data_IF_517517723331
#
_entry.id   IF_517517723331
#
_cell.length_a   1.000
_cell.length_b   1.000
_cell.length_c   1.000
_cell.angle_alpha   90.00
_cell.angle_beta   90.00
_cell.angle_gamma   90.00
#
_symmetry.space_group_name_H-M   'P 1'
#
loop_
_entity.id
_entity.type
_entity.pdbx_description
1 polymer ?
#
# COMPACT_ATOMS: atom_id res chain seq x y z
N UNK A 1 -1.75 -35.96 17.66
CA UNK A 1 -1.48 -35.28 16.05
C UNK A 1 -2.43 -34.44 15.61
N UNK A 2 -4.26 -34.41 16.48
CA UNK A 2 -4.89 -33.63 16.04
C UNK A 2 -5.49 -32.55 16.54
N UNK A 3 -4.24 -32.07 17.57
CA UNK A 3 -4.88 -30.71 18.32
C UNK A 3 -3.50 -29.45 17.31
N UNK A 4 -2.96 -29.90 16.77
CA UNK A 4 -1.73 -28.97 15.95
C UNK A 4 -2.25 -28.08 15.00
N UNK A 5 -3.74 -28.43 14.34
CA UNK A 5 -4.45 -27.76 13.17
C UNK A 5 -5.11 -26.68 13.12
N UNK A 6 -5.57 -27.09 15.01
CA UNK A 6 -6.77 -25.47 14.86
C UNK A 6 -6.45 -24.34 15.40
N UNK A 7 -4.98 -23.87 14.73
CA UNK A 7 -4.41 -22.54 15.08
C UNK A 7 -4.28 -21.73 13.80
N UNK A 8 -4.70 -22.32 12.54
CA UNK A 8 -4.67 -21.23 11.56
C UNK A 8 -5.75 -20.28 11.57
N UNK A 9 -5.94 -19.55 12.41
CA UNK A 9 -6.55 -18.19 12.32
C UNK A 9 -5.87 -17.60 11.00
N UNK A 10 -6.54 -17.89 9.91
CA UNK A 10 -6.99 -17.40 8.15
C UNK A 10 -6.52 -16.28 8.42
N UNK A 11 -5.76 -15.41 8.23
CA UNK A 11 -5.04 -14.31 8.23
C UNK A 11 -5.54 -13.11 6.96
N UNK A 12 -6.66 -12.76 7.07
CA UNK A 12 -7.53 -12.17 6.20
C UNK A 12 -6.48 -10.78 6.05
N UNK A 13 -5.98 -10.35 7.06
CA UNK A 13 -4.89 -9.07 6.42
C UNK A 13 -3.45 -9.71 5.57
N UNK A 14 -3.19 -11.50 6.06
CA UNK A 14 -2.09 -11.93 4.99
C UNK A 14 -2.00 -12.11 3.49
N UNK A 15 -3.66 -12.41 3.46
CA UNK A 15 -3.99 -12.78 1.98
C UNK A 15 -4.46 -11.21 1.17
N UNK A 16 -4.99 -10.10 1.78
CA UNK A 16 -4.83 -8.49 1.59
C UNK A 16 -4.02 -7.98 1.26
N UNK A 17 -2.92 -8.01 1.82
CA UNK A 17 -1.32 -8.13 1.73
C UNK A 17 -0.91 -8.56 0.44
N UNK A 18 -1.17 -9.99 0.11
CA UNK A 18 -0.36 -11.17 -0.76
C UNK A 18 -1.36 -10.36 -2.18
N UNK A 19 -2.54 -10.28 -1.92
CA UNK A 19 -3.08 -9.84 -3.17
C UNK A 19 -2.62 -8.53 -3.32
N UNK A 20 -1.96 -7.70 -2.88
CA UNK A 20 -1.50 -6.34 -3.20
C UNK A 20 -0.24 -7.18 -4.00
N UNK A 21 0.43 -6.93 -5.28
CA UNK A 21 0.80 -7.00 -6.06
C UNK A 21 2.63 -5.32 -5.78
N UNK A 22 3.33 -5.63 -4.48
CA UNK A 22 3.97 -4.75 -4.54
C UNK A 22 4.97 -4.56 -5.25
N UNK A 23 5.71 -3.64 -5.90
CA UNK A 23 6.48 -3.45 -6.63
C UNK A 23 7.29 -2.29 -6.15
N UNK A 24 8.57 -2.67 -5.02
CA UNK A 24 9.13 -1.94 -4.52
C UNK A 24 10.23 -0.97 -5.84
N UNK A 25 10.54 0.43 -5.84
CA UNK A 25 11.07 0.57 -7.06
C UNK A 25 12.11 1.53 -5.60
N UNK A 26 13.64 1.38 -5.56
CA UNK A 26 14.32 2.22 -5.25
C UNK A 26 14.77 3.64 -5.95
N UNK A 27 14.24 4.46 -5.88
CA UNK A 27 14.52 6.31 -6.38
C UNK A 27 16.18 7.06 -5.89
N UNK A 28 16.44 6.58 -4.88
CA UNK A 28 17.60 7.22 -4.53
C UNK A 28 18.28 7.12 -3.14
N UNK A 29 19.59 6.78 -2.99
CA UNK A 29 20.11 7.43 -1.93
C UNK A 29 20.68 8.59 -1.39
N UNK A 30 20.47 9.55 -0.56
CA UNK A 30 20.58 10.92 -0.63
C UNK A 30 21.27 11.11 0.71
N UNK A 31 22.26 11.83 0.45
CA UNK A 31 23.72 12.57 1.32
C UNK A 31 23.08 14.25 1.44
N UNK A 32 22.93 14.99 1.43
CA UNK A 32 22.20 16.48 2.03
C UNK A 32 22.94 17.09 2.98
N UNK A 33 23.66 17.94 2.89
CA UNK A 33 24.22 19.13 3.92
C UNK A 33 22.90 20.36 3.97
N UNK A 34 22.80 21.01 5.28
CA UNK A 34 22.36 21.69 5.31
C UNK A 34 22.25 23.15 4.45
N UNK A 35 21.97 23.97 4.13
CA UNK A 35 20.06 23.81 3.86
C UNK A 35 20.06 23.69 2.56
N UNK A 36 19.09 22.36 2.67
CA UNK A 36 18.58 21.55 1.81
C UNK A 36 17.05 21.52 1.91
N UNK A 37 16.40 21.61 0.72
CA UNK A 37 15.02 21.54 0.49
C UNK A 37 14.22 20.90 -0.70
N UNK A 38 13.52 19.30 -0.81
CA UNK A 38 13.12 19.05 -2.05
C UNK A 38 11.86 18.65 -1.83
N UNK A 39 10.83 18.92 -3.05
CA UNK A 39 9.96 18.73 -3.11
C UNK A 39 9.20 17.36 -3.72
N UNK A 40 8.39 16.47 -3.58
CA UNK A 40 7.73 15.82 -4.33
C UNK A 40 6.14 15.62 -4.96
N UNK A 41 6.14 16.11 -5.91
CA UNK A 41 4.46 16.08 -6.17
C UNK A 41 3.77 14.67 -6.52
N UNK A 42 2.93 15.29 -6.16
CA UNK A 42 1.61 14.22 -6.28
C UNK A 42 1.84 12.90 -7.04
N UNK A 43 1.63 11.53 -6.84
CA UNK A 43 2.17 10.67 -7.90
C UNK A 43 1.17 9.56 -7.49
N UNK A 44 0.50 8.91 -8.32
CA UNK A 44 -0.34 7.79 -8.37
C UNK A 44 0.92 5.82 -7.70
N UNK A 45 1.74 6.84 -7.12
CA UNK A 45 2.84 5.24 -6.73
C UNK A 45 2.92 6.33 -5.30
N UNK A 46 2.75 5.28 -4.03
CA UNK A 46 3.46 5.25 -2.90
C UNK A 46 4.54 5.40 -2.35
N UNK A 47 4.85 6.73 -1.70
CA UNK A 47 6.59 6.57 -1.44
C UNK A 47 6.86 6.76 -0.19
N UNK A 48 8.24 5.71 -0.06
CA UNK A 48 8.55 6.22 1.00
C UNK A 48 9.93 6.88 1.43
N UNK A 49 10.24 7.15 2.95
CA UNK A 49 11.64 7.42 3.01
C UNK A 49 12.17 7.07 4.30
N UNK A 50 13.12 6.41 4.35
CA UNK A 50 14.14 6.34 5.78
C UNK A 50 15.35 6.88 5.98
N UNK A 51 14.71 7.69 7.17
CA UNK A 51 16.19 8.51 7.59
C UNK A 51 16.97 7.51 8.09
N UNK A 52 18.55 7.52 6.99
CA UNK A 52 19.56 6.49 7.60
C UNK A 52 20.85 7.81 8.38
N UNK A 53 20.18 8.29 8.42
CA UNK A 53 21.22 9.57 9.82
C UNK A 53 20.88 10.96 9.32
N UNK A 54 20.95 11.72 10.49
CA UNK A 54 20.78 13.00 10.63
C UNK A 54 19.33 13.06 11.42
N UNK A 55 18.67 14.71 10.73
CA UNK A 55 17.29 14.30 11.40
C UNK A 55 16.98 15.73 9.61
N UNK A 56 15.33 15.44 9.84
CA UNK A 56 14.96 16.60 8.61
C UNK A 56 13.29 16.74 9.02
N UNK A 57 12.32 17.07 8.28
CA UNK A 57 11.03 17.85 8.19
C UNK A 57 10.28 17.39 7.22
N UNK A 58 9.18 16.48 7.28
CA UNK A 58 7.87 16.32 6.27
C UNK A 58 7.15 17.25 6.04
N UNK A 59 7.02 17.61 5.02
CA UNK A 59 5.27 18.39 5.30
C UNK A 59 4.33 17.73 4.07
N UNK A 60 3.68 17.17 4.49
CA UNK A 60 2.18 16.44 3.37
C UNK A 60 1.45 17.07 3.03
N UNK A 61 1.43 17.71 1.79
CA UNK A 61 -0.27 18.26 1.39
C UNK A 61 -1.33 17.96 1.96
N UNK A 62 -2.09 19.12 2.31
CA UNK A 62 -3.58 18.71 3.11
C UNK A 62 -3.40 18.01 4.98
N UNK A 63 -2.02 18.20 5.61
CA UNK A 63 -1.94 17.91 6.44
C UNK A 63 -0.97 19.27 7.10
N UNK A 64 -1.89 19.76 8.18
CA UNK A 64 -1.40 21.32 8.61
C UNK A 64 0.15 21.78 9.36
N UNK A 65 0.75 20.47 10.04
CA UNK A 65 1.88 20.54 10.69
C UNK A 65 2.95 19.85 9.92
N UNK A 66 3.99 20.64 9.85
CA UNK A 66 5.23 19.71 9.59
C UNK A 66 5.49 18.38 10.99
N UNK A 67 6.29 17.12 10.45
CA UNK A 67 6.56 16.71 11.25
C UNK A 67 8.18 16.48 10.91
N UNK A 68 9.02 16.37 12.29
CA UNK A 68 10.34 16.10 12.63
C UNK A 68 11.07 14.53 12.37
N UNK A 69 11.74 14.29 11.38
CA UNK A 69 11.91 12.83 11.82
C UNK A 69 13.19 12.83 11.74
N UNK A 70 13.80 11.49 12.51
CA UNK A 70 15.02 11.61 13.02
C UNK A 70 15.74 10.32 12.59
N UNK A 71 17.11 10.16 12.86
CA UNK A 71 17.68 8.16 12.28
C UNK A 71 16.72 7.41 13.07
N UNK A 72 16.57 6.43 11.94
CA UNK A 72 15.57 5.20 12.04
C UNK A 72 14.52 5.53 11.46
N UNK A 73 14.00 6.65 11.83
CA UNK A 73 12.08 6.81 11.41
C UNK A 73 12.58 6.27 9.85
N UNK A 74 10.87 6.13 9.38
CA UNK A 74 10.65 5.54 8.50
C UNK A 74 9.22 6.22 8.26
N UNK A 75 8.82 6.95 7.29
CA UNK A 75 7.64 7.39 6.37
C UNK A 75 7.30 6.53 5.25
N UNK A 76 6.27 6.48 5.27
CA UNK A 76 4.86 5.88 3.82
C UNK A 76 4.25 6.62 3.71
N UNK A 77 4.01 7.23 2.60
CA UNK A 77 2.92 8.18 2.03
C UNK A 77 2.51 6.98 1.08
N UNK A 78 1.08 6.17 1.60
CA UNK A 78 0.17 5.09 0.61
C UNK A 78 -0.69 5.88 -0.24
N UNK A 79 -1.03 6.86 -0.58
CA UNK A 79 -1.78 7.51 -1.44
C UNK A 79 -1.16 8.65 -2.39
N UNK A 80 0.89 8.49 -2.30
CA UNK A 80 1.63 9.10 -3.33
C UNK A 80 1.25 10.52 -3.16
N UNK A 81 0.83 11.34 -2.10
CA UNK A 81 0.35 12.50 -1.38
C UNK A 81 1.70 13.34 -2.11
N UNK A 82 1.74 14.48 -2.43
CA UNK A 82 2.50 15.24 -2.60
C UNK A 82 3.14 15.96 -1.33
N UNK A 83 4.79 16.29 -0.97
CA UNK A 83 5.36 16.14 -0.14
C UNK A 83 6.74 17.50 0.11
N UNK A 84 7.31 17.68 0.97
CA UNK A 84 8.19 18.47 1.33
C UNK A 84 9.22 17.35 2.13
N UNK A 85 10.49 17.35 1.87
CA UNK A 85 11.51 17.10 2.91
C UNK A 85 12.43 18.35 2.59
N UNK A 86 13.04 18.72 3.89
CA UNK A 86 13.49 19.91 4.38
C UNK A 86 14.54 19.43 5.61
N UNK A 87 15.94 20.22 5.70
CA UNK A 87 16.55 20.29 7.20
C UNK A 87 15.92 20.88 8.35
N UNK A 88 14.78 22.49 7.33
CA UNK A 88 14.22 22.86 8.36
C UNK A 88 13.01 23.49 8.39
N UNK A 89 11.71 23.77 8.54
CA UNK A 89 10.92 24.08 8.88
C UNK A 89 10.55 24.98 7.05
N UNK A 90 11.60 25.78 7.30
CA UNK A 90 11.68 27.37 6.68
C UNK A 90 12.28 27.39 5.43
N UNK A 91 13.17 25.84 5.21
CA UNK A 91 13.95 25.67 3.63
C UNK A 91 13.63 25.89 2.76
N UNK A 92 13.95 26.90 1.82
CA UNK A 92 13.22 26.65 0.24
C UNK A 92 13.63 25.70 0.17
N UNK A 93 11.75 25.12 -0.73
CA UNK A 93 12.49 23.64 -1.80
C UNK A 93 12.84 23.88 -3.18
N UNK A 94 13.31 22.82 -3.57
CA UNK A 94 13.71 22.29 -5.33
C UNK A 94 12.66 21.30 -5.83
N UNK A 95 12.28 21.49 -6.77
CA UNK A 95 11.24 20.06 -7.40
C UNK A 95 12.26 18.97 -7.35
N UNK A 96 12.05 17.70 -7.30
CA UNK A 96 12.94 16.75 -7.26
C UNK A 96 13.49 16.76 -8.42
N UNK A 97 12.52 16.95 -9.52
CA UNK A 97 12.49 16.61 -10.86
C UNK A 97 14.05 17.45 -11.39
N UNK A 98 14.14 18.68 -10.58
CA UNK A 98 15.16 19.48 -11.14
C UNK A 98 16.49 19.00 -10.41
N UNK A 99 16.21 18.60 -9.63
CA UNK A 99 17.48 17.48 -8.80
C UNK A 99 17.92 16.01 -9.50
N UNK A 100 17.48 15.63 -9.85
CA UNK A 100 17.74 14.40 -10.43
C UNK A 100 18.35 15.03 -11.99
N UNK A 101 19.39 14.48 -11.96
CA UNK A 101 20.34 14.80 -13.46
C UNK A 101 19.40 14.06 -14.89
N UNK A 102 18.95 14.58 -15.56
CA UNK A 102 18.64 14.14 -16.69
C UNK A 102 19.09 13.07 -17.48
N UNK A 103 19.89 12.50 -17.25
CA UNK A 103 21.04 11.46 -17.82
C UNK A 103 20.16 10.38 -16.62
N UNK A 104 19.85 9.30 -17.30
CA UNK A 104 20.13 7.85 -16.76
C UNK A 104 21.40 7.81 -16.10
N UNK A 105 21.50 8.14 -14.85
CA UNK A 105 22.52 7.67 -13.85
C UNK A 105 22.46 6.35 -13.79
N UNK A 106 23.66 5.64 -13.82
CA UNK A 106 24.42 4.30 -13.53
C UNK A 106 23.98 4.09 -12.17
N UNK A 107 22.75 3.03 -11.76
CA UNK A 107 22.92 2.30 -10.44
C UNK A 107 22.89 2.98 -9.45
N UNK A 108 23.61 4.14 -9.11
CA UNK A 108 23.14 4.24 -7.40
C UNK A 108 22.87 6.50 -8.00
N UNK A 109 21.97 6.33 -7.54
CA UNK A 109 21.80 8.15 -7.69
C UNK A 109 22.05 8.79 -6.17
N UNK A 110 22.92 9.27 -5.49
CA UNK A 110 23.60 9.85 -4.80
C UNK A 110 22.77 11.34 -5.01
N UNK A 111 21.90 11.88 -4.12
CA UNK A 111 21.63 13.24 -4.15
C UNK A 111 22.67 14.13 -3.63
N UNK A 112 23.58 14.89 -3.83
CA UNK A 112 24.42 15.49 -3.20
C UNK A 112 23.98 17.08 -3.09
N UNK A 113 23.27 17.82 -1.86
CA UNK A 113 23.31 19.24 -1.89
C UNK A 113 24.87 19.89 -1.45
N UNK A 114 25.02 20.87 -2.47
CA UNK A 114 26.09 21.58 -1.84
C UNK A 114 26.50 22.11 -0.48
N UNK A 115 25.49 22.19 0.45
CA UNK A 115 25.18 22.62 2.01
C UNK A 115 26.44 22.12 2.79
N UNK A 116 27.07 22.82 3.82
CA UNK A 116 28.19 22.46 4.43
C UNK A 116 27.48 22.12 5.85
N UNK A 117 26.39 22.42 6.01
CA UNK A 117 25.93 22.53 7.18
C UNK A 117 26.00 20.88 7.74
N UNK A 118 24.80 20.56 8.31
CA UNK A 118 24.71 19.40 9.40
C UNK A 118 23.76 18.61 7.97
N UNK A 119 24.25 16.81 8.43
CA UNK A 119 24.62 16.08 7.11
C UNK A 119 23.03 14.80 7.37
N UNK A 120 21.98 15.19 6.40
CA UNK A 120 20.93 14.25 6.60
C UNK A 120 21.89 13.42 5.41
N UNK A 121 21.27 11.60 5.78
CA UNK A 121 21.23 10.59 4.54
C UNK A 121 19.54 10.07 4.83
N UNK A 122 18.87 9.81 3.62
CA UNK A 122 17.85 9.18 3.27
C UNK A 122 18.14 8.15 2.46
N UNK A 123 17.18 7.46 2.39
CA UNK A 123 16.64 6.27 1.52
C UNK A 123 15.24 6.10 0.65
N UNK A 124 14.99 6.86 -0.05
CA UNK A 124 13.77 7.19 -0.67
C UNK A 124 13.47 6.03 -1.70
N UNK A 125 12.02 5.54 -1.93
CA UNK A 125 11.64 5.04 -2.63
C UNK A 125 10.12 4.72 -3.10
N UNK A 126 9.77 4.38 -4.42
CA UNK A 126 8.43 3.84 -4.72
C UNK A 126 7.77 2.64 -4.22
N UNK A 127 6.73 2.51 -3.96
CA UNK A 127 5.86 1.04 -4.18
C UNK A 127 4.84 1.55 -5.15
N UNK A 128 5.32 0.45 -6.21
CA UNK A 128 3.74 0.29 -6.82
C UNK A 128 3.15 -0.87 -6.59
N UNK A 129 1.47 0.20 -6.37
CA UNK A 129 0.65 -0.94 -5.77
C UNK A 129 -0.10 -1.29 -6.90
N UNK A 130 -0.36 -2.17 -7.34
CA UNK A 130 -1.22 -2.60 -8.50
C UNK A 130 -2.45 -2.95 -7.77
N UNK A 131 -3.74 -1.62 -7.97
CA UNK A 131 -5.32 -2.08 -7.69
C UNK A 131 -5.24 -1.32 -6.04
N UNK A 132 -4.53 -0.18 -6.15
CA UNK A 132 -4.73 0.43 -5.08
C UNK A 132 -6.07 1.13 -4.76
N UNK A 133 -6.39 1.61 -5.81
CA UNK A 133 -8.08 2.06 -5.51
C UNK A 133 -8.88 0.91 -5.23
N UNK A 134 -8.74 -0.03 -5.74
CA UNK A 134 -10.03 -1.33 -5.35
C UNK A 134 -9.48 -1.68 -4.14
N UNK A 135 -8.28 -1.35 -3.94
CA UNK A 135 -8.27 -2.85 -2.04
C UNK A 135 -8.58 -1.75 -0.70
N UNK A 136 -9.32 -2.37 -0.50
CA UNK A 136 -9.93 -1.90 1.02
C UNK A 136 -9.10 -1.40 2.13
N UNK A 137 -7.85 -2.14 2.10
CA UNK A 137 -6.26 -1.53 2.90
C UNK A 137 -6.33 -0.16 2.73
N UNK A 138 -6.27 0.66 1.39
CA UNK A 138 -5.75 2.02 0.89
C UNK A 138 -7.08 2.78 1.44
N UNK A 139 -8.23 2.46 1.21
CA UNK A 139 -9.22 3.15 1.77
C UNK A 139 -9.29 3.80 3.26
N UNK A 140 -8.57 2.95 4.42
CA UNK A 140 -8.25 3.31 5.89
C UNK A 140 -6.67 4.07 5.83
N UNK A 141 -5.99 3.48 4.94
CA UNK A 141 -4.63 4.16 5.47
C UNK A 141 -4.98 5.47 5.50
N UNK A 142 -3.77 5.90 6.48
CA UNK A 142 -4.21 7.64 6.15
C UNK A 142 -3.12 8.67 5.36
N UNK A 143 -3.01 9.39 5.40
CA UNK A 143 -1.98 10.26 4.55
C UNK A 143 -0.85 10.03 4.81
N UNK A 144 -0.26 9.67 5.40
CA UNK A 144 1.33 9.15 5.76
C UNK A 144 0.90 8.16 7.36
N UNK A 145 2.24 7.67 7.18
CA UNK A 145 2.36 6.59 8.15
C UNK A 145 3.70 6.75 8.64
N UNK A 146 3.66 7.01 10.04
CA UNK A 146 4.83 7.75 10.48
C UNK A 146 5.62 6.38 11.53
N UNK A 147 6.33 5.57 11.61
CA UNK A 147 7.01 4.89 12.11
C UNK A 147 8.52 5.30 12.57
N UNK A 148 7.94 5.79 14.12
CA UNK A 148 8.79 6.32 15.27
C UNK A 148 10.23 5.49 15.44
N UNK A 149 11.33 5.51 15.40
CA UNK A 149 12.12 4.60 16.31
C UNK A 149 12.82 4.49 17.62
N UNK A 150 12.37 6.18 18.23
CA UNK A 150 12.78 6.09 19.53
C UNK A 150 11.59 6.22 20.52
N UNK A 151 10.70 5.34 20.28
CA UNK A 151 9.36 4.76 20.61
C UNK A 151 10.14 3.69 21.82
N UNK A 152 10.07 4.10 23.13
CA UNK A 152 10.68 2.95 23.90
C UNK A 152 10.35 1.01 24.02
N UNK A 153 9.06 0.88 23.56
CA UNK A 153 8.25 -0.15 23.09
C UNK A 153 8.62 -0.48 21.34
N UNK A 154 8.95 0.64 20.88
CA UNK A 154 9.41 0.51 19.60
C UNK A 154 9.78 -0.80 18.72
N UNK A 155 8.98 -1.47 18.14
CA UNK A 155 9.74 -2.33 17.03
C UNK A 155 10.52 -2.65 16.68
N UNK A 156 11.50 -3.78 17.68
CA UNK A 156 12.91 -4.33 17.10
C UNK A 156 13.17 -4.83 15.76
N UNK A 157 12.15 -4.68 14.88
CA UNK A 157 12.48 -5.25 13.67
C UNK A 157 12.31 -3.85 12.66
N UNK A 158 11.82 -2.69 13.05
CA UNK A 158 12.34 -1.57 12.30
C UNK A 158 13.64 -1.28 12.46
N UNK A 159 14.17 -1.55 13.20
CA UNK A 159 16.14 -0.85 13.76
C UNK A 159 16.56 -2.12 12.93
N UNK A 160 15.84 -2.92 13.05
CA UNK A 160 17.11 -4.37 12.43
C UNK A 160 17.06 -4.22 10.38
N UNK A 161 15.83 -3.86 9.96
CA UNK A 161 15.36 -3.43 8.83
C UNK A 161 16.33 -2.52 8.07
N UNK A 162 16.22 -1.28 9.04
CA UNK A 162 16.94 0.54 8.48
C UNK A 162 18.24 0.30 9.02
N UNK A 163 18.86 -1.07 10.13
CA UNK A 163 20.45 -0.82 9.90
C UNK A 163 20.83 -1.95 8.58
N UNK A 164 20.03 -3.24 8.08
CA UNK A 164 20.00 -3.97 6.73
C UNK A 164 20.44 -2.95 5.80
N UNK A 165 19.19 -1.84 5.45
CA UNK A 165 18.72 -0.85 4.34
C UNK A 165 20.16 -0.50 4.44
N UNK A 166 20.60 0.66 6.06
CA UNK A 166 21.68 1.11 5.49
C UNK A 166 23.02 0.40 5.25
N UNK A 167 23.13 -0.33 6.10
CA UNK A 167 24.05 -1.27 5.20
C UNK A 167 24.33 -2.01 3.44
N UNK A 168 23.21 -2.23 3.22
CA UNK A 168 23.07 -2.38 1.95
C UNK A 168 23.55 -1.61 1.17
N UNK A 169 22.60 0.32 1.64
CA UNK A 169 22.60 1.49 0.96
C UNK A 169 24.33 1.91 0.71
N UNK A 170 25.23 1.13 1.76
CA UNK A 170 26.71 1.71 1.46
C UNK A 170 27.61 0.48 1.04
N UNK A 171 27.11 -0.65 0.86
CA UNK A 171 28.52 -1.90 0.75
C UNK A 171 28.42 -1.54 -0.91
N UNK A 172 27.67 -0.89 -1.43
CA UNK A 172 27.71 -1.18 -3.53
C UNK A 172 28.32 -2.66 -3.77
N UNK A 173 26.93 -3.49 -2.87
CA UNK A 173 27.17 -5.27 -3.44
C UNK A 173 26.27 -5.56 -4.63
N UNK A 174 26.81 -6.21 -5.11
CA UNK A 174 25.82 -6.83 -6.37
C UNK A 174 24.20 -7.13 -5.51
N UNK A 175 23.44 -6.99 -6.78
CA UNK A 175 21.99 -7.21 -5.96
C UNK A 175 21.76 -6.01 -4.91
N UNK A 176 22.04 -5.48 -4.46
CA UNK A 176 22.08 -4.43 -3.83
C UNK A 176 20.47 -4.01 -3.54
N UNK A 177 20.16 -3.16 -4.78
CA UNK A 177 18.74 -2.88 -5.02
C UNK A 177 17.92 -4.05 -4.79
N UNK A 178 18.11 -5.23 -5.24
CA UNK A 178 17.05 -6.07 -4.86
C UNK A 178 17.15 -6.90 -3.28
N UNK A 179 17.26 -6.64 -2.68
CA UNK A 179 17.84 -6.36 -1.33
C UNK A 179 17.08 -5.33 -0.49
N UNK A 180 16.86 -4.38 -0.92
CA UNK A 180 16.76 -2.82 -0.61
C UNK A 180 15.12 -2.96 -0.69
N UNK A 181 14.92 -3.66 -2.29
CA UNK A 181 12.83 -3.78 -2.51
C UNK A 181 12.53 -4.53 -1.86
N UNK A 182 13.38 -5.73 -1.46
CA UNK A 182 12.67 -6.83 -0.70
C UNK A 182 12.08 -6.54 0.55
N UNK A 183 13.16 -5.63 1.36
CA UNK A 183 13.27 -5.01 2.72
C UNK A 183 11.95 -3.97 2.54
N UNK A 184 11.54 -3.43 1.68
CA UNK A 184 10.82 -1.92 1.29
C UNK A 184 9.61 -2.86 1.61
N UNK A 185 9.28 -3.89 0.67
CA UNK A 185 7.71 -4.94 0.53
C UNK A 185 7.51 -4.86 2.11
N UNK A 186 8.44 -5.52 2.97
CA UNK A 186 8.86 -5.65 4.40
C UNK A 186 8.59 -5.09 5.17
N UNK A 187 8.97 -3.46 4.99
CA UNK A 187 8.58 -2.18 5.62
C UNK A 187 7.38 -1.69 5.59
N UNK A 188 6.68 -1.97 4.60
CA UNK A 188 5.54 -1.57 4.45
C UNK A 188 4.28 -2.38 5.24
N UNK A 189 4.40 -4.06 4.55
CA UNK A 189 3.73 -4.83 5.80
C UNK A 189 3.98 -4.62 7.33
N UNK A 190 4.86 -4.23 7.72
CA UNK A 190 4.91 -3.76 9.24
C UNK A 190 4.54 -2.46 9.71
N UNK A 191 4.77 -1.37 8.23
CA UNK A 191 3.58 -0.66 9.12
C UNK A 191 2.53 -0.47 9.12
N UNK A 192 1.80 -0.95 8.15
CA UNK A 192 0.56 -1.20 8.29
C UNK A 192 -0.04 -2.07 9.61
N UNK A 193 0.83 -2.89 9.78
CA UNK A 193 0.55 -3.76 11.08
C UNK A 193 0.36 -2.85 12.27
N UNK A 194 1.71 -1.81 12.44
CA UNK A 194 2.13 -1.23 13.83
C UNK A 194 0.61 -0.12 13.37
N UNK A 195 0.08 0.17 12.44
CA UNK A 195 -0.44 1.01 12.37
C UNK A 195 -2.02 0.70 12.92
N UNK A 196 -2.37 -0.50 12.68
CA UNK A 196 -3.33 -1.38 12.87
C UNK A 196 -3.36 -1.38 14.52
N UNK A 197 -2.21 -1.43 14.90
CA UNK A 197 -2.41 -1.90 16.17
C UNK A 197 -2.17 -0.68 17.12
N UNK A 198 -2.43 0.74 16.36
CA UNK A 198 -2.47 1.92 16.73
C UNK A 198 -4.41 2.36 17.33
N UNK A 199 -4.67 1.78 15.58
CA UNK A 199 -6.38 2.50 15.92
C UNK A 199 -7.12 1.63 17.06
N UNK A 200 -7.75 2.11 17.85
CA UNK A 200 -8.23 2.27 19.07
C UNK A 200 -9.46 1.05 18.99
N UNK A 201 -9.85 0.20 19.83
CA UNK A 201 -11.16 -0.35 19.82
C UNK A 201 -12.47 -0.06 19.51
N UNK A 202 -12.53 1.32 19.51
CA UNK A 202 -13.70 2.44 19.62
C UNK A 202 -13.88 3.17 17.93
N UNK A 203 -13.25 2.99 17.48
CA UNK A 203 -12.74 3.55 16.26
C UNK A 203 -13.72 2.43 15.31
N UNK A 204 -14.74 2.97 14.53
CA UNK A 204 -15.56 2.46 13.28
C UNK A 204 -14.88 2.10 12.21
N UNK A 205 -14.36 1.24 11.08
CA UNK A 205 -13.63 1.11 10.79
C UNK A 205 -13.34 0.19 9.92
N UNK A 206 -12.34 -0.17 9.15
CA UNK A 206 -12.12 -1.69 8.18
C UNK A 206 -11.44 -2.75 8.79
N UNK A 207 -10.18 -1.62 10.17
CA UNK A 207 -9.23 -2.74 10.70
C UNK A 207 -10.23 -2.85 11.97
N UNK A 208 -11.28 -2.41 12.17
CA UNK A 208 -11.89 -2.67 13.49
C UNK A 208 -12.64 -4.44 13.03
N UNK A 209 -12.91 -3.93 12.06
CA UNK A 209 -13.69 -5.40 11.02
C UNK A 209 -12.94 -6.77 11.56
N UNK A 210 -11.95 -6.51 10.75
CA UNK A 210 -10.78 -7.70 10.96
C UNK A 210 -10.41 -8.69 12.33
N UNK A 211 -10.80 -7.44 13.58
CA UNK A 211 -10.72 -7.73 15.00
C UNK A 211 -11.70 -8.09 15.15
N UNK A 212 -12.87 -7.76 14.61
CA UNK A 212 -14.23 -8.52 14.93
C UNK A 212 -14.35 -10.04 15.08
N UNK A 213 -14.93 -11.04 16.38
CA UNK A 213 -14.91 -12.16 15.91
C UNK A 213 -15.54 -12.77 15.23
N UNK A 214 -16.83 -12.42 14.79
CA UNK A 214 -17.92 -12.10 13.66
C UNK A 214 -17.66 -11.96 12.54
N UNK A 215 -17.43 -10.61 12.34
CA UNK A 215 -17.28 -10.03 10.74
C UNK A 215 -15.99 -10.37 10.49
N UNK A 216 -14.60 -10.47 11.44
CA UNK A 216 -13.62 -11.25 10.96
C UNK A 216 -13.81 -12.43 10.40
N UNK A 217 -14.60 -13.16 10.88
CA UNK A 217 -14.44 -14.72 10.12
C UNK A 217 -15.60 -14.43 8.77
N UNK A 218 -16.69 -13.71 8.73
CA UNK A 218 -17.06 -13.43 7.49
C UNK A 218 -15.89 -12.65 6.72
N UNK A 219 -15.27 -12.09 6.62
CA UNK A 219 -14.16 -11.18 6.02
C UNK A 219 -13.70 -12.83 5.40
N UNK A 220 -13.16 -13.42 6.31
CA UNK A 220 -12.06 -14.28 5.96
C UNK A 220 -12.87 -15.14 5.29
N UNK A 221 -13.92 -16.10 5.10
CA UNK A 221 -14.80 -17.21 4.29
C UNK A 221 -14.90 -16.27 3.21
N UNK A 222 -15.76 -14.92 2.96
CA UNK A 222 -15.48 -14.13 1.01
C UNK A 222 -13.56 -14.49 0.69
N UNK A 223 -12.87 -14.23 1.28
CA UNK A 223 -11.32 -13.66 1.02
C UNK A 223 -10.96 -15.21 0.11
N UNK A 224 -11.29 -16.37 1.00
CA UNK A 224 -11.03 -17.37 0.45
C UNK A 224 -11.49 -18.52 -0.63
N UNK A 225 -13.04 -18.17 -0.07
CA UNK A 225 -14.00 -18.67 -1.08
C UNK A 225 -14.84 -18.05 -1.67
N UNK A 226 -14.32 -17.32 -2.66
CA UNK A 226 -15.18 -16.17 -3.11
C UNK A 226 -16.08 -16.78 -4.54
N UNK A 227 -15.89 -17.36 -4.55
CA UNK A 227 -16.19 -18.76 -5.74
C UNK A 227 -18.14 -18.81 -5.10
N UNK A 228 -17.83 -19.18 -3.84
CA UNK A 228 -18.89 -19.26 -3.04
C UNK A 228 -20.00 -18.96 -3.27
N UNK A 229 -21.46 -19.36 -3.42
CA UNK A 229 -22.54 -18.67 -3.45
C UNK A 229 -23.13 -18.13 -2.37
N UNK A 230 -22.43 -17.14 -1.71
CA UNK A 230 -22.58 -16.59 -0.39
C UNK A 230 -23.65 -15.88 -0.46
N UNK A 231 -24.76 -15.90 0.56
CA UNK A 231 -26.04 -14.54 0.67
C UNK A 231 -26.04 -14.04 1.62
N UNK A 232 -26.86 -13.09 1.77
CA UNK A 232 -26.51 -12.58 3.33
C UNK A 232 -26.83 -13.07 4.43
N UNK A 233 -28.10 -14.46 4.30
CA UNK A 233 -28.24 -15.57 5.11
C UNK A 233 -27.32 -16.44 5.09
N UNK A 234 -26.49 -17.19 4.48
CA UNK A 234 -25.25 -18.07 4.35
C UNK A 234 -24.55 -17.40 5.59
N UNK A 235 -23.77 -16.21 5.40
CA UNK A 235 -22.55 -15.78 5.96
C UNK A 235 -23.06 -15.53 7.53
N UNK A 236 -24.62 -14.62 7.61
CA UNK A 236 -24.97 -14.49 8.96
C UNK A 236 -24.88 -15.82 9.36
N UNK A 237 -26.11 -17.14 9.33
CA UNK A 237 -25.75 -17.95 9.67
C UNK A 237 -24.48 -18.89 10.13
N UNK A 238 -23.34 -19.01 9.63
CA UNK A 238 -21.96 -19.34 9.76
C UNK A 238 -21.16 -18.55 11.00
N UNK A 239 -21.61 -16.84 10.95
CA UNK A 239 -21.17 -16.81 12.14
C UNK A 239 -22.35 -15.93 13.11
N UNK A 240 -23.14 -17.22 13.38
CA UNK A 240 -24.31 -16.96 14.28
C UNK A 240 -24.87 -15.70 14.50
N UNK A 241 -25.20 -14.82 13.58
CA UNK A 241 -25.77 -13.62 13.88
C UNK A 241 -26.97 -13.89 13.01
N UNK A 242 -28.07 -13.14 13.30
CA UNK A 242 -29.56 -13.05 12.73
C UNK A 242 -29.00 -12.08 11.10
N UNK A 243 -29.87 -12.63 10.57
CA UNK A 243 -29.47 -11.40 9.06
C UNK A 243 -29.40 -10.10 9.09
N UNK A 244 -30.49 -9.60 9.93
CA UNK A 244 -30.15 -8.26 10.45
C UNK A 244 -29.40 -7.68 10.56
N UNK A 245 -28.95 -8.31 12.12
CA UNK A 245 -28.07 -8.27 12.89
C UNK A 245 -26.63 -7.91 12.10
N UNK A 246 -26.26 -9.09 11.31
CA UNK A 246 -24.91 -9.08 10.63
C UNK A 246 -24.86 -8.16 9.35
N UNK A 247 -25.61 -7.66 8.72
CA UNK A 247 -26.08 -6.83 7.41
C UNK A 247 -25.63 -5.58 8.26
N UNK A 248 -26.00 -5.48 9.30
CA UNK A 248 -26.01 -3.71 10.13
C UNK A 248 -24.52 -3.62 10.51
N UNK A 249 -24.50 -4.72 10.96
CA UNK A 249 -22.38 -4.90 12.28
C UNK A 249 -21.81 -4.82 10.94
N UNK A 250 -21.65 -5.20 9.67
CA UNK A 250 -21.12 -5.40 8.41
C UNK A 250 -20.93 -3.63 7.69
N UNK A 251 -21.94 -3.78 7.81
CA UNK A 251 -22.09 -2.49 7.28
C UNK A 251 -21.64 -1.08 7.88
N UNK A 252 -21.43 -1.29 9.28
CA UNK A 252 -21.15 -0.36 10.18
C UNK A 252 -19.77 -0.32 10.18
N UNK A 253 -18.74 -1.67 10.54
CA UNK A 253 -17.57 -1.90 10.73
C UNK A 253 -17.15 -1.99 9.04
N UNK A 254 -17.16 -2.28 8.42
CA UNK A 254 -17.11 -2.13 6.71
C UNK A 254 -16.86 -1.08 6.04
N UNK A 255 -17.85 -0.36 6.25
CA UNK A 255 -18.46 0.66 5.48
C UNK A 255 -19.35 0.45 3.92
N UNK A 256 -19.49 -0.64 3.72
CA UNK A 256 -20.38 -1.46 2.60
C UNK A 256 -21.28 -2.50 3.12
N UNK A 257 -22.09 -3.01 1.95
CA UNK A 257 -23.10 -3.97 2.00
C UNK A 257 -22.34 -5.46 2.44
N UNK A 258 -22.87 -6.55 2.21
CA UNK A 258 -21.94 -7.60 2.30
C UNK A 258 -21.70 -8.10 0.97
N UNK A 259 -22.52 -7.95 0.31
CA UNK A 259 -22.66 -8.19 -1.01
C UNK A 259 -21.91 -7.31 -2.39
N UNK A 260 -22.21 -6.35 -1.79
CA UNK A 260 -21.02 -5.00 -2.50
C UNK A 260 -19.57 -5.43 -2.12
N UNK A 261 -19.06 -5.93 -1.01
CA UNK A 261 -17.67 -6.20 -0.54
C UNK A 261 -17.03 -7.94 -0.95
N UNK A 262 -18.64 -9.06 -1.59
CA UNK A 262 -18.01 -9.49 -2.22
C UNK A 262 -17.80 -10.30 -3.43
N UNK A 263 -19.14 -8.74 -3.96
CA UNK A 263 -18.71 -8.37 -5.54
C UNK A 263 -17.58 -7.51 -5.85
N UNK A 264 -16.87 -6.79 -4.95
CA UNK A 264 -15.55 -6.30 -5.04
C UNK A 264 -14.26 -6.79 -5.09
N UNK A 265 -14.52 -7.86 -3.77
CA UNK A 265 -13.37 -9.02 -3.65
C UNK A 265 -13.30 -10.00 -5.02
N UNK A 266 -14.40 -10.92 -5.70
CA UNK A 266 -14.65 -11.43 -6.64
C UNK A 266 -13.77 -10.84 -8.05
N UNK A 267 -13.98 -9.56 -8.07
CA UNK A 267 -13.89 -8.39 -9.37
C UNK A 267 -12.40 -8.21 -9.01
N UNK A 268 -11.85 -7.84 -7.83
CA UNK A 268 -10.35 -7.62 -7.77
C UNK A 268 -9.35 -8.78 -8.25
N UNK A 269 -9.57 -10.23 -7.87
CA UNK A 269 -9.57 -11.48 -7.84
C UNK A 269 -9.42 -11.75 -9.32
N UNK A 270 -10.40 -11.30 -9.94
CA UNK A 270 -10.53 -11.77 -11.72
C UNK A 270 -9.34 -10.63 -12.21
N UNK A 271 -9.39 -9.26 -12.00
CA UNK A 271 -8.40 -8.45 -12.25
C UNK A 271 -6.94 -9.37 -12.29
N UNK A 272 -6.66 -9.65 -11.20
CA UNK A 272 -5.25 -10.29 -11.00
C UNK A 272 -5.08 -11.55 -11.78
N UNK A 273 -6.16 -12.48 -12.01
CA UNK A 273 -6.09 -13.68 -12.74
C UNK A 273 -5.22 -12.69 -14.21
N UNK A 274 -6.93 -12.16 -15.18
CA UNK A 274 -6.86 -11.62 -16.27
C UNK A 274 -5.31 -11.07 -16.59
N UNK A 275 -4.54 -10.41 -15.48
CA UNK A 275 -3.25 -10.19 -15.61
C UNK A 275 -1.89 -11.44 -15.99
N UNK A 276 -2.61 -11.95 -15.00
CA UNK A 276 -1.37 -13.13 -14.84
C UNK A 276 -1.52 -14.30 -15.54
N UNK A 277 -2.67 -15.03 -16.26
CA UNK A 277 -3.14 -16.18 -17.01
C UNK A 277 -3.69 -16.07 -17.81
N UNK A 278 -3.47 -17.01 -19.37
CA UNK A 278 -4.04 -16.91 -20.32
C UNK A 278 -4.89 -17.87 -20.32
N UNK A 279 -5.87 -17.61 -19.31
CA UNK A 279 -7.02 -18.71 -18.72
C UNK A 279 -8.33 -17.81 -20.11
N UNK A 280 -9.62 -18.36 -20.07
CA UNK A 280 -10.38 -17.70 -20.72
C UNK A 280 -11.04 -17.06 -20.06
N UNK A 281 -12.57 -15.61 -20.48
CA UNK A 281 -13.00 -15.22 -20.01
C UNK A 281 -13.82 -15.69 -18.76
N UNK A 282 -14.23 -17.18 -19.53
CA UNK A 282 -15.07 -17.99 -18.83
C UNK A 282 -14.80 -19.28 -17.57
N UNK A 283 -13.78 -19.65 -17.83
CA UNK A 283 -12.38 -19.65 -17.06
C UNK A 283 -12.52 -18.63 -15.69
N UNK A 284 -12.04 -17.86 -16.14
CA UNK A 284 -11.90 -16.56 -15.18
C UNK A 284 -13.23 -16.36 -14.42
N UNK A 285 -14.12 -16.08 -14.90
CA UNK A 285 -15.62 -15.98 -14.38
C UNK A 285 -16.35 -17.10 -13.29
N UNK A 286 -16.12 -18.19 -14.25
CA UNK A 286 -16.46 -19.41 -12.69
C UNK A 286 -15.60 -19.44 -11.49
N UNK A 287 -14.01 -19.48 -12.21
CA UNK A 287 -13.17 -19.36 -10.75
C UNK A 287 -13.48 -18.41 -9.61
N UNK A 288 -14.18 -17.16 -9.64
CA UNK A 288 -14.78 -16.37 -9.06
C UNK A 288 -16.12 -15.85 -8.96
N UNK A 289 -16.77 -17.57 -9.42
CA UNK A 289 -18.58 -17.66 -8.62
C UNK A 289 -19.71 -16.53 -9.53
N UNK A 290 -19.11 -16.53 -10.84
CA UNK A 290 -20.06 -16.14 -11.74
C UNK A 290 -20.70 -16.74 -12.91
N UNK A 291 -22.08 -17.21 -12.72
CA UNK A 291 -22.84 -18.36 -13.52
C UNK A 291 -22.33 -17.95 -15.20
N UNK A 292 -22.02 -17.03 -15.68
CA UNK A 292 -21.68 -17.01 -17.11
C UNK A 292 -20.81 -15.72 -17.22
N UNK A 293 -20.10 -15.36 -18.47
CA UNK A 293 -18.76 -14.78 -18.92
C UNK A 293 -20.12 -13.27 -19.03
N UNK A 294 -21.06 -13.57 -18.98
CA UNK A 294 -21.86 -12.07 -19.80
C UNK A 294 -21.83 -11.74 -18.39
N UNK A 295 -22.60 -12.30 -17.70
CA UNK A 295 -22.65 -11.82 -15.83
C UNK A 295 -21.17 -10.73 -15.49
N UNK A 296 -20.53 -11.57 -15.37
CA UNK A 296 -18.92 -11.11 -15.06
C UNK A 296 -18.42 -10.13 -16.04
N UNK A 297 -18.58 -9.85 -17.35
CA UNK A 297 -18.15 -9.18 -18.16
C UNK A 297 -19.08 -7.56 -17.77
N UNK A 298 -20.33 -7.98 -17.34
CA UNK A 298 -21.06 -6.72 -17.31
C UNK A 298 -21.09 -6.39 -15.63
N UNK A 299 -20.51 -6.85 -14.99
CA UNK A 299 -20.15 -6.49 -13.56
C UNK A 299 -18.84 -5.86 -13.59
N UNK A 300 -17.57 -6.53 -14.06
CA UNK A 300 -16.50 -6.08 -14.31
C UNK A 300 -16.37 -4.73 -15.06
N UNK A 301 -17.24 -4.45 -16.30
CA UNK A 301 -17.21 -3.02 -16.84
C UNK A 301 -17.72 -1.93 -15.65
N UNK A 302 -18.52 -2.52 -15.16
CA UNK A 302 -19.31 -1.50 -14.16
C UNK A 302 -18.11 -0.80 -13.43
N UNK A 303 -17.86 -1.69 -12.78
CA UNK A 303 -16.64 -2.09 -11.35
C UNK A 303 -15.18 -1.18 -12.01
N UNK A 304 -14.99 -1.43 -12.94
CA UNK A 304 -13.50 -0.99 -13.50
C UNK A 304 -13.71 -0.20 -14.93
N UNK A 305 -15.10 0.47 -15.15
CA UNK A 305 -15.51 0.95 -16.82
C UNK A 305 -14.68 0.41 -17.58
N UNK A 306 -13.68 -0.42 -17.59
CA UNK A 306 -13.57 -0.83 -19.31
C UNK A 306 -14.04 -2.83 -19.09
N UNK A 307 -13.71 -3.13 -20.38
CA UNK A 307 -14.30 -4.86 -20.72
C UNK A 307 -13.19 -5.59 -20.03
N UNK A 308 -12.78 -7.15 -19.67
CA UNK A 308 -12.27 -7.66 -19.10
C UNK A 308 -11.35 -7.79 -20.19
N UNK A 309 -11.28 -8.34 -21.47
CA UNK A 309 -10.35 -8.15 -22.29
C UNK A 309 -9.73 -7.12 -22.85
N UNK A 310 -10.52 -5.89 -22.20
CA UNK A 310 -9.22 -4.58 -22.82
C UNK A 310 -8.37 -4.64 -21.78
N UNK A 311 -9.56 -5.00 -20.31
CA UNK A 311 -8.39 -4.94 -19.16
C UNK A 311 -6.79 -5.94 -19.74
N UNK A 312 -7.21 -6.81 -20.01
CA UNK A 312 -5.91 -7.88 -20.39
C UNK A 312 -5.19 -7.39 -21.25
N UNK A 313 -5.68 -6.87 -22.10
CA UNK A 313 -4.78 -6.04 -23.22
C UNK A 313 -3.74 -4.82 -22.58
N UNK A 314 -4.17 -4.60 -21.33
CA UNK A 314 -3.66 -2.79 -20.97
C UNK A 314 -4.16 -2.14 -20.91
N UNK A 315 -4.91 -1.87 -21.78
CA UNK A 315 -5.77 -1.09 -22.07
C UNK A 315 -6.76 -0.35 -21.24
N UNK A 316 -6.23 1.11 -20.44
CA UNK A 316 -6.78 1.99 -19.59
C UNK A 316 -7.66 2.86 -20.11
N UNK A 317 -8.80 3.10 -19.78
CA UNK A 317 -9.68 3.54 -19.89
C UNK A 317 -9.05 4.79 -20.44
N UNK A 318 -9.52 5.94 -21.17
CA UNK A 318 -8.55 7.62 -21.42
C UNK A 318 -9.50 7.82 -19.78
N UNK A 319 -8.69 8.03 -18.80
CA UNK A 319 -9.29 8.80 -17.47
C UNK A 319 -9.76 10.06 -18.59
N UNK A 320 -10.78 10.68 -18.27
CA UNK A 320 -10.64 12.13 -18.26
C UNK A 320 -9.60 12.78 -18.31
N UNK A 321 -8.56 13.30 -18.71
CA UNK A 321 -7.24 14.13 -18.87
C UNK A 321 -7.41 15.07 -18.70
N UNK A 322 -7.73 15.62 -17.12
CA UNK A 322 -6.89 16.54 -17.17
C UNK A 322 -5.36 16.45 -16.86
N UNK A 323 -4.70 16.63 -17.72
CA UNK A 323 -3.34 16.89 -18.28
C UNK A 323 -2.40 16.60 -17.47
N UNK A 324 -1.99 15.51 -16.90
CA UNK A 324 -1.04 14.88 -16.38
C UNK A 324 -0.07 14.50 -16.69
N UNK A 325 -0.64 13.43 -17.73
CA UNK A 325 -0.33 11.69 -18.65
C UNK A 325 0.81 12.05 -19.87
N UNK A 326 0.57 13.85 -20.28
CA UNK A 326 1.65 14.02 -21.19
C UNK A 326 3.25 15.08 -20.71
N UNK A 327 3.72 14.87 -19.15
CA UNK A 327 4.32 15.38 -18.88
C UNK A 327 5.93 14.51 -18.70
N UNK A 328 5.23 12.82 -18.31
CA UNK A 328 6.78 12.00 -18.38
C UNK A 328 6.58 10.80 -18.77
N UNK A 329 7.21 10.52 -19.79
CA UNK A 329 7.42 9.10 -20.51
C UNK A 329 8.21 8.40 -19.40
N UNK A 330 8.08 7.31 -19.40
CA UNK A 330 8.96 5.92 -18.65
C UNK A 330 9.95 6.16 -18.91
#
# INVERSE_FOLDING_TARGET
MTELLTHFQEDVLADILQSIHLHSTLYCRAKMGAPWGFRVSQRAVASFHIVTGGTCWLTVEGVDKPVSLTEGDLVILPHGHGHTMTDSPETPVTKLEDLIPRQPVEKDVVFYSAGQGAVTTLVCGGLQLEDHTTNPLFSVLPPFLHIQSRRRESNPWLRAIVKLVKAEASANQLAAETVITRLSEILFIQAVRTYMSTVGNGDTGWFNALKDPQIGQALTLIQHQPEEPWTVESLACRVSLSRSAFSAKFKQLVGESPMQYITRVRLTKAAALLRRDSATLVEVATSIGYDSEVAFSKAFRRYFGIAPGAYRQGRRLPQEDGALEKRYPV
#
